data_IF_827448752594
#
_entry.id   IF_827448752594
#
_cell.length_a   1.000
_cell.length_b   1.000
_cell.length_c   1.000
_cell.angle_alpha   90.00
_cell.angle_beta   90.00
_cell.angle_gamma   90.00
#
_symmetry.space_group_name_H-M   'P 1'
#
loop_
_entity.id
_entity.type
_entity.pdbx_description
1 polymer ?
#
# COMPACT_ATOMS: atom_id res chain seq x y z
N UNK A 1 27.19 -1.80 -9.89
CA UNK A 1 26.24 -0.76 -9.19
C UNK A 1 25.11 -1.15 -9.32
N UNK A 2 24.67 -2.06 -8.47
CA UNK A 2 23.20 -2.77 -8.47
C UNK A 2 22.57 -2.18 -7.28
N UNK A 3 21.93 -0.94 -6.77
CA UNK A 3 21.26 -0.58 -6.13
C UNK A 3 20.54 -1.25 -5.42
N UNK A 4 20.86 -2.02 -4.19
CA UNK A 4 20.15 -2.69 -3.44
C UNK A 4 19.29 -1.77 -2.58
N UNK A 5 17.67 -1.30 -3.33
CA UNK A 5 17.20 -0.34 -2.84
C UNK A 5 16.55 -1.41 -1.67
N UNK A 6 16.62 -0.86 -0.16
CA UNK A 6 16.04 -1.96 0.54
C UNK A 6 14.68 -1.79 -0.39
N UNK A 7 14.16 -3.17 -0.21
CA UNK A 7 12.81 -3.36 -1.21
C UNK A 7 11.41 -2.72 -0.12
N UNK A 8 11.24 -1.95 -1.07
CA UNK A 8 10.18 -0.81 -0.51
C UNK A 8 9.17 -1.13 0.61
N UNK A 9 9.61 -1.68 1.85
CA UNK A 9 7.95 -2.25 2.76
C UNK A 9 6.92 -1.70 2.29
N UNK A 10 5.58 -2.36 1.98
CA UNK A 10 4.57 -1.71 1.56
C UNK A 10 3.94 -1.89 3.07
N UNK A 11 2.72 -0.29 3.45
CA UNK A 11 1.83 -0.92 4.42
C UNK A 11 0.59 -0.63 3.73
N UNK A 12 -0.44 -1.21 4.58
CA UNK A 12 -1.76 -0.82 4.75
C UNK A 12 -2.68 0.06 5.60
N UNK A 13 -3.26 0.71 5.33
CA UNK A 13 -3.66 1.53 6.11
C UNK A 13 -5.31 0.93 6.28
N UNK A 14 -5.54 0.15 7.36
CA UNK A 14 -7.01 -0.21 7.46
C UNK A 14 -7.22 0.92 8.02
N UNK A 15 -8.75 1.44 7.03
CA UNK A 15 -10.23 2.15 7.50
C UNK A 15 -11.18 1.05 8.30
N UNK A 16 -10.86 0.84 10.03
CA UNK A 16 -11.88 0.17 10.22
C UNK A 16 -12.72 1.06 11.04
N UNK A 17 -13.76 1.45 10.25
CA UNK A 17 -15.51 1.81 10.74
C UNK A 17 -15.92 0.77 10.97
N UNK A 18 -16.74 1.49 12.26
CA UNK A 18 -18.52 0.96 12.76
C UNK A 18 -19.48 0.63 11.72
N UNK A 19 -19.42 1.42 10.58
CA UNK A 19 -20.40 1.25 9.38
C UNK A 19 -19.89 0.29 8.52
N UNK A 20 -18.83 -0.47 8.29
CA UNK A 20 -18.45 -1.05 7.69
C UNK A 20 -17.16 -1.50 6.89
N UNK A 21 -16.73 -2.72 6.14
CA UNK A 21 -15.62 -2.59 5.52
C UNK A 21 -15.36 -1.40 4.57
N UNK A 22 -14.73 -0.42 4.90
CA UNK A 22 -13.73 0.74 4.50
C UNK A 22 -12.62 0.22 3.50
N UNK A 23 -13.10 0.55 2.25
CA UNK A 23 -11.66 0.55 1.35
C UNK A 23 -10.57 0.66 2.55
N UNK A 24 -9.48 -0.39 2.18
CA UNK A 24 -7.77 -0.21 3.03
C UNK A 24 -7.08 0.89 1.83
N UNK A 25 -6.18 1.64 1.80
CA UNK A 25 -5.60 2.46 1.40
C UNK A 25 -4.07 1.80 1.35
N UNK A 26 -3.01 1.13 0.06
CA UNK A 26 -1.92 0.99 0.21
C UNK A 26 -1.23 1.99 0.19
N UNK A 27 -0.30 2.17 0.83
CA UNK A 27 1.10 3.08 0.50
C UNK A 27 3.03 2.33 0.78
N UNK A 28 3.39 2.87 0.67
CA UNK A 28 4.84 2.70 0.42
C UNK A 28 5.30 3.22 1.36
N UNK A 29 6.20 2.35 2.11
CA UNK A 29 6.51 2.15 3.82
C UNK A 29 7.37 3.41 4.20
N UNK A 30 7.94 4.33 3.18
CA UNK A 30 8.50 6.05 3.70
C UNK A 30 7.08 6.66 3.71
N UNK A 31 6.10 6.59 3.09
CA UNK A 31 5.24 7.82 2.96
C UNK A 31 4.48 8.30 4.39
N UNK A 32 4.65 8.90 4.51
CA UNK A 32 4.28 10.15 5.46
C UNK A 32 2.66 10.51 5.94
N UNK A 33 2.18 10.19 4.85
CA UNK A 33 0.35 10.12 4.64
C UNK A 33 -0.18 9.03 5.44
N UNK A 34 0.30 8.12 6.01
CA UNK A 34 -0.35 6.84 6.99
C UNK A 34 -0.79 7.64 7.87
N UNK A 35 -1.75 7.48 8.13
CA UNK A 35 -2.95 7.68 9.68
C UNK A 35 -3.32 6.19 9.82
N UNK A 36 -3.34 6.49 11.41
CA UNK A 36 -3.42 5.54 12.18
C UNK A 36 -2.62 3.95 12.24
N UNK A 37 -3.51 2.98 12.55
CA UNK A 37 -2.49 1.60 12.75
C UNK A 37 -1.82 0.82 11.35
N UNK A 38 -0.86 1.81 11.00
CA UNK A 38 -0.18 1.10 9.55
C UNK A 38 -0.18 -0.48 9.93
N UNK A 39 -0.10 -1.49 8.85
CA UNK A 39 -0.03 -2.78 8.84
C UNK A 39 0.86 -3.18 7.94
N UNK A 40 2.07 -3.24 8.16
CA UNK A 40 3.64 -3.58 7.03
C UNK A 40 3.02 -5.14 6.56
N UNK A 41 3.12 -5.10 5.06
CA UNK A 41 3.55 -6.11 4.50
C UNK A 41 4.60 -6.24 3.05
N UNK A 42 4.72 -7.43 3.00
CA UNK A 42 5.26 -7.40 1.62
C UNK A 42 5.10 -6.96 0.04
N UNK A 43 5.83 -6.99 -0.43
CA UNK A 43 5.59 -6.03 -2.01
C UNK A 43 4.56 -7.22 -2.61
N UNK A 44 5.03 -8.84 -2.32
CA UNK A 44 3.52 -9.57 -2.97
C UNK A 44 2.52 -9.49 -2.59
N UNK A 45 2.22 -8.94 -1.23
CA UNK A 45 1.14 -9.17 -0.39
C UNK A 45 -0.22 -7.74 -1.10
N UNK A 46 1.25 -6.62 -0.85
CA UNK A 46 0.86 -5.48 -1.55
C UNK A 46 -0.08 -5.47 -3.38
N UNK A 47 1.05 -6.21 -4.23
CA UNK A 47 0.57 -6.77 -5.35
C UNK A 47 -0.88 -7.14 -5.63
N UNK A 48 -1.26 -8.50 -4.39
CA UNK A 48 -2.05 -9.25 -4.20
C UNK A 48 -3.70 -8.04 -3.82
N UNK A 49 -2.88 -7.20 -3.02
CA UNK A 49 -4.11 -6.38 -2.27
C UNK A 49 -4.48 -5.24 -3.18
N UNK A 50 -3.63 -4.64 -3.94
CA UNK A 50 -3.85 -3.15 -4.75
C UNK A 50 -5.07 -3.85 -5.99
N UNK A 51 -5.10 -5.68 -5.88
CA UNK A 51 -5.95 -5.97 -6.95
C UNK A 51 -7.47 -5.67 -6.51
N UNK A 52 -7.51 -6.05 -5.15
CA UNK A 52 -8.96 -6.02 -4.82
C UNK A 52 -9.82 -4.80 -4.91
N UNK A 53 -11.08 -5.03 -5.46
CA UNK A 53 -11.98 -3.23 -5.55
C UNK A 53 -12.36 -2.85 -4.30
N UNK A 54 -11.74 -3.23 -2.81
CA UNK A 54 -11.93 -2.89 -1.56
C UNK A 54 -10.92 -2.41 -1.25
N UNK A 55 -9.73 -2.21 -2.05
CA UNK A 55 -8.00 -1.34 -1.99
C UNK A 55 -8.36 -0.26 -2.86
N UNK A 56 -7.05 0.72 -2.04
CA UNK A 56 -6.91 2.28 -2.68
C UNK A 56 -5.58 2.22 -2.66
N UNK A 57 -5.27 2.44 -3.82
CA UNK A 57 -3.71 3.02 -3.91
C UNK A 57 -3.30 4.66 -3.91
N UNK A 58 -2.61 4.69 -2.66
CA UNK A 58 -2.32 6.09 -2.15
C UNK A 58 -1.82 7.00 -3.50
N UNK A 59 -2.84 7.94 -3.94
CA UNK A 59 -2.34 8.86 -5.41
C UNK A 59 -1.10 9.56 -5.08
N UNK A 60 -0.36 9.72 -3.84
CA UNK A 60 0.87 10.48 -3.32
C UNK A 60 1.84 9.34 -3.06
N UNK A 61 1.83 8.42 -3.36
CA UNK A 61 3.43 7.04 -2.89
C UNK A 61 3.11 6.47 -4.44
N UNK A 62 1.92 6.30 -4.74
CA UNK A 62 1.51 5.84 -6.46
C UNK A 62 2.73 4.63 -6.11
N UNK A 63 2.05 3.65 -5.20
CA UNK A 63 2.69 2.07 -4.96
C UNK A 63 2.15 0.79 -5.73
N UNK A 64 1.02 1.95 -7.18
CA UNK A 64 0.78 0.49 -8.15
C UNK A 64 1.71 0.71 -9.32
N UNK A 65 2.51 2.13 -9.17
CA UNK A 65 3.59 2.24 -10.18
C UNK A 65 4.90 1.73 -9.72
N UNK A 66 5.31 1.53 -8.42
CA UNK A 66 6.42 0.86 -7.50
C UNK A 66 6.18 -0.78 -7.99
N UNK A 67 4.71 -1.22 -7.55
CA UNK A 67 4.48 -2.49 -7.83
C UNK A 67 4.71 -2.71 -9.24
N UNK A 68 4.50 -2.02 -10.63
CA UNK A 68 4.27 -2.24 -11.73
C UNK A 68 2.96 -3.46 -12.30
N UNK A 69 1.69 -2.70 -11.29
CA UNK A 69 0.57 -2.90 -11.72
C UNK A 69 -0.31 -2.22 -12.56
N UNK A 70 0.54 -0.73 -12.65
CA UNK A 70 -0.41 0.12 -13.96
C UNK A 70 0.77 -0.06 -14.55
N UNK A 71 0.84 0.08 -16.01
CA UNK A 71 1.60 -0.05 -17.22
C UNK A 71 1.24 1.36 -17.52
#
# INVERSE_FOLDING_TARGET
MAQIAPRPQFVVQQKRTARGPQPAIIHVGDCSMIEGTPYWITEHDARVSITDPNIEACQFCRPDTELGVLD
#
